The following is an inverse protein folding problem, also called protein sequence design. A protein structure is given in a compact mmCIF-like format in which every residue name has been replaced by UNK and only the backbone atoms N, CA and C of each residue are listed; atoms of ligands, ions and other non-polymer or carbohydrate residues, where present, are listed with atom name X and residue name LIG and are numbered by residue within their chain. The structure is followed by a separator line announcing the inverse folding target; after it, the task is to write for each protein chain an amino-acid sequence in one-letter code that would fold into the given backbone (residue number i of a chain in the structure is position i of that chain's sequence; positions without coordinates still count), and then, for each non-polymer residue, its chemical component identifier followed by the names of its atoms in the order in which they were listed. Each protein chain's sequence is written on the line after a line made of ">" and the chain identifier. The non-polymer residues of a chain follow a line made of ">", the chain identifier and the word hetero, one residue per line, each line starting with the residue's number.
data_IF_521767117370
#
_entry.id   IF_521767117370
#
_cell.length_a   1.000
_cell.length_b   1.000
_cell.length_c   1.000
_cell.angle_alpha   90.00
_cell.angle_beta   90.00
_cell.angle_gamma   90.00
#
_symmetry.space_group_name_H-M   'P 1'
#
loop_
_entity.id
_entity.type
_entity.pdbx_description
1 polymer ?
#
# COMPACT_ATOMS: atom_id res chain seq x y z
N UNK A 1 -31.50 7.52 23.13
CA UNK A 1 -32.40 6.75 22.56
C UNK A 1 -31.48 5.05 21.88
N UNK A 2 -31.58 4.06 22.64
CA UNK A 2 -30.71 2.87 22.99
C UNK A 2 -30.78 2.15 21.78
N UNK A 3 -29.19 2.29 21.58
CA UNK A 3 -29.35 1.56 20.25
C UNK A 3 -28.58 -0.21 20.79
N UNK A 4 -29.43 -1.27 20.52
CA UNK A 4 -29.43 -2.41 20.76
C UNK A 4 -28.07 -3.21 20.17
N UNK A 5 -27.69 -3.68 21.17
CA UNK A 5 -26.18 -4.58 20.86
C UNK A 5 -26.84 -5.71 19.96
N UNK A 6 -26.37 -6.26 18.76
CA UNK A 6 -26.12 -7.05 17.88
C UNK A 6 -25.32 -8.24 17.98
N UNK A 7 -25.61 -9.55 18.95
CA UNK A 7 -24.71 -10.52 18.74
C UNK A 7 -24.63 -11.62 17.95
N UNK A 8 -23.73 -11.64 17.16
CA UNK A 8 -24.05 -12.87 16.13
C UNK A 8 -22.99 -13.89 16.44
N UNK A 9 -23.96 -14.39 16.96
CA UNK A 9 -23.63 -16.39 16.89
C UNK A 9 -23.38 -17.11 16.13
N UNK A 10 -22.26 -17.81 15.96
CA UNK A 10 -21.90 -18.85 15.02
C UNK A 10 -22.10 -20.41 15.40
N UNK A 11 -23.71 -20.76 15.17
CA UNK A 11 -24.07 -22.08 15.51
C UNK A 11 -22.88 -23.28 15.07
N UNK A 12 -21.81 -24.04 15.36
CA UNK A 12 -21.58 -25.04 14.73
C UNK A 12 -22.03 -26.19 15.72
N UNK A 13 -22.91 -26.92 14.11
CA UNK A 13 -23.43 -28.07 14.23
C UNK A 13 -22.32 -28.96 14.48
N UNK A 14 -22.37 -29.92 15.44
CA UNK A 14 -21.80 -31.35 15.99
C UNK A 14 -22.82 -32.23 15.97
N UNK A 15 -23.21 -33.10 15.23
CA UNK A 15 -23.92 -33.96 15.58
C UNK A 15 -23.30 -35.20 15.96
N UNK A 16 -23.37 -35.55 17.62
CA UNK A 16 -23.37 -36.74 18.23
C UNK A 16 -24.75 -37.28 18.61
N UNK A 17 -24.37 -39.04 18.08
CA UNK A 17 -25.01 -39.93 18.64
C UNK A 17 -24.36 -41.00 19.23
N UNK A 18 -25.26 -41.07 20.90
CA UNK A 18 -24.70 -41.90 21.43
C UNK A 18 -24.87 -41.99 22.74
N UNK A 19 -25.74 -43.49 22.89
CA UNK A 19 -26.88 -43.96 24.11
C UNK A 19 -26.79 -43.93 25.59
N UNK A 20 -27.59 -43.57 26.34
CA UNK A 20 -28.06 -44.56 27.07
C UNK A 20 -27.16 -44.49 28.58
N UNK A 21 -27.94 -44.07 30.06
CA UNK A 21 -27.07 -44.13 30.98
C UNK A 21 -27.67 -42.95 32.24
N UNK A 22 -28.74 -43.22 32.58
CA UNK A 22 -29.13 -42.30 33.69
C UNK A 22 -27.88 -42.39 34.82
N UNK A 23 -27.66 -41.60 35.21
CA UNK A 23 -26.63 -41.48 36.36
C UNK A 23 -27.62 -39.41 37.24
N UNK A 24 -28.22 -39.12 38.23
CA UNK A 24 -28.30 -38.03 39.11
C UNK A 24 -27.63 -37.52 39.43
N UNK A 25 -26.90 -36.16 38.85
CA UNK A 25 -25.30 -35.69 39.64
C UNK A 25 -26.34 -34.33 39.46
N UNK A 26 -25.91 -34.03 41.16
CA UNK A 26 -25.88 -32.22 41.55
C UNK A 26 -25.80 -31.79 40.30
N UNK A 27 -26.46 -30.69 39.92
CA UNK A 27 -25.58 -29.29 39.37
C UNK A 27 -25.58 -28.27 39.50
N UNK A 28 -24.07 -28.43 40.48
CA UNK A 28 -23.37 -26.96 40.49
C UNK A 28 -23.43 -25.98 39.71
N UNK A 29 -24.70 -24.88 39.96
CA UNK A 29 -24.40 -23.74 39.62
C UNK A 29 -23.21 -23.19 39.00
N UNK A 30 -22.40 -23.57 37.86
CA UNK A 30 -21.03 -22.83 37.57
C UNK A 30 -21.55 -21.89 36.33
N UNK A 31 -21.43 -20.15 37.31
CA UNK A 31 -21.63 -19.12 36.74
C UNK A 31 -20.39 -19.21 35.79
N UNK A 32 -20.30 -19.28 34.45
CA UNK A 32 -19.48 -18.88 33.42
C UNK A 32 -19.38 -17.40 33.37
N UNK A 33 -18.03 -17.23 34.10
CA UNK A 33 -17.59 -15.82 34.28
C UNK A 33 -17.44 -16.13 33.00
N UNK A 34 -17.45 -14.97 32.10
CA UNK A 34 -17.34 -14.09 30.34
C UNK A 34 -16.45 -13.57 30.57
N UNK A 35 -15.05 -14.64 30.58
CA UNK A 35 -13.57 -13.79 30.65
C UNK A 35 -13.54 -13.02 29.77
N UNK A 36 -12.56 -11.78 30.03
CA UNK A 36 -12.87 -10.98 29.11
C UNK A 36 -11.73 -11.18 28.05
N UNK A 37 -11.75 -11.07 26.60
CA UNK A 37 -11.09 -11.14 25.61
C UNK A 37 -9.50 -11.03 25.66
N UNK A 38 -8.50 -11.35 25.80
CA UNK A 38 -6.89 -11.42 25.99
C UNK A 38 -6.56 -10.46 25.10
N UNK A 39 -5.43 -9.38 25.37
CA UNK A 39 -5.39 -8.51 23.95
C UNK A 39 -4.80 -8.67 22.93
N UNK A 40 -4.29 -10.28 22.98
CA UNK A 40 -4.24 -10.69 21.72
C UNK A 40 -5.24 -11.13 20.92
N UNK A 41 -6.23 -11.63 21.85
CA UNK A 41 -7.17 -12.04 20.63
C UNK A 41 -8.24 -10.91 20.49
N UNK A 42 -8.73 -9.57 21.02
CA UNK A 42 -8.87 -8.05 20.65
C UNK A 42 -8.62 -7.55 19.16
N UNK A 43 -6.67 -7.73 19.25
CA UNK A 43 -5.58 -7.31 18.52
C UNK A 43 -6.36 -8.13 16.83
N UNK A 44 -6.27 -9.27 16.85
CA UNK A 44 -6.77 -10.45 16.06
C UNK A 44 -8.05 -10.01 15.63
N UNK A 45 -8.92 -9.71 16.60
CA UNK A 45 -10.55 -9.50 15.85
C UNK A 45 -10.48 -8.11 14.98
N UNK A 46 -9.99 -7.05 15.30
CA UNK A 46 -9.80 -5.82 14.89
C UNK A 46 -8.75 -5.96 13.43
N UNK A 47 -7.95 -7.15 13.50
CA UNK A 47 -7.07 -6.71 12.14
C UNK A 47 -8.44 -7.69 11.29
N UNK A 48 -8.98 -8.92 11.33
CA UNK A 48 -9.90 -9.44 10.56
C UNK A 48 -10.85 -8.37 10.08
N UNK A 49 -11.34 -7.36 11.47
CA UNK A 49 -12.42 -6.54 11.30
C UNK A 49 -11.82 -5.21 10.27
N UNK A 50 -10.89 -5.09 9.93
CA UNK A 50 -10.68 -4.16 9.05
C UNK A 50 -10.24 -4.70 7.81
N UNK A 51 -9.23 -6.29 7.39
CA UNK A 51 -9.50 -6.88 6.44
C UNK A 51 -10.76 -6.80 5.70
N UNK A 52 -11.75 -7.14 6.57
CA UNK A 52 -12.91 -7.38 5.88
C UNK A 52 -13.93 -6.29 5.42
N UNK A 53 -13.21 -4.97 5.89
CA UNK A 53 -13.41 -3.65 5.72
C UNK A 53 -15.06 -3.25 6.72
N UNK A 54 -15.08 -3.99 7.52
CA UNK A 54 -16.39 -3.64 8.56
C UNK A 54 -16.33 -2.20 9.31
N UNK A 55 -17.41 -1.22 9.09
CA UNK A 55 -16.97 -0.18 9.67
C UNK A 55 -16.67 0.95 8.53
N UNK A 56 -16.17 0.17 7.33
CA UNK A 56 -15.58 1.04 6.19
C UNK A 56 -16.28 0.92 4.92
N UNK A 57 -16.93 2.58 4.27
CA UNK A 57 -17.26 2.63 3.11
C UNK A 57 -16.28 1.69 1.62
N UNK A 58 -17.39 1.63 0.59
CA UNK A 58 -16.99 0.90 -0.31
C UNK A 58 -16.53 2.01 -1.33
N UNK A 59 -15.11 2.63 -1.47
CA UNK A 59 -14.42 3.56 -2.41
C UNK A 59 -14.91 3.89 -3.77
N UNK A 60 -15.54 4.74 -3.67
CA UNK A 60 -15.47 5.04 -5.34
C UNK A 60 -15.29 6.95 -5.69
N UNK A 61 -14.81 7.16 -6.89
CA UNK A 61 -14.56 8.73 -6.97
C UNK A 61 -14.72 9.90 -6.77
N UNK A 62 -16.51 9.42 -5.74
CA UNK A 62 -17.45 10.37 -5.23
C UNK A 62 -17.06 10.52 -3.93
N UNK A 63 -16.57 9.10 -3.13
CA UNK A 63 -16.29 9.61 -1.53
C UNK A 63 -15.00 9.02 -0.82
N UNK A 64 -13.71 8.99 -2.08
CA UNK A 64 -13.09 8.67 -1.85
C UNK A 64 -11.62 9.37 -1.21
N UNK A 65 -11.99 10.90 -1.78
CA UNK A 65 -11.15 11.90 -1.29
C UNK A 65 -11.49 12.47 0.14
N UNK A 66 -12.47 12.34 0.22
CA UNK A 66 -12.89 13.02 2.16
C UNK A 66 -12.79 11.47 2.90
N UNK A 67 -13.32 10.82 2.24
CA UNK A 67 -12.88 8.99 3.50
C UNK A 67 -11.61 9.40 3.68
N UNK A 68 -10.95 9.51 2.59
CA UNK A 68 -9.00 9.06 2.85
C UNK A 68 -8.41 10.51 3.64
N UNK A 69 -8.69 11.25 3.40
CA UNK A 69 -8.41 12.40 4.05
C UNK A 69 -9.16 12.42 5.52
N UNK A 70 -9.97 12.18 5.73
CA UNK A 70 -10.64 11.94 7.25
C UNK A 70 -10.10 11.08 8.04
N UNK A 71 -9.61 9.83 7.36
CA UNK A 71 -9.03 8.52 7.84
C UNK A 71 -7.72 8.39 8.23
N UNK A 72 -6.73 9.23 7.29
CA UNK A 72 -5.25 9.58 7.64
C UNK A 72 -5.02 11.09 8.72
N UNK A 73 -6.48 11.02 9.46
CA UNK A 73 -6.27 12.29 10.58
C UNK A 73 -5.62 11.84 11.51
N UNK A 74 -5.95 10.78 11.57
CA UNK A 74 -6.01 9.13 12.97
C UNK A 74 -4.81 8.30 12.61
N UNK A 75 -4.72 7.86 11.40
CA UNK A 75 -3.68 7.13 10.35
C UNK A 75 -2.56 7.44 10.12
N UNK A 76 -1.91 8.53 10.51
CA UNK A 76 -0.89 9.42 10.09
C UNK A 76 0.46 8.88 10.45
N UNK A 77 0.69 7.19 10.10
CA UNK A 77 2.21 6.98 9.87
C UNK A 77 2.90 7.46 9.15
N UNK A 78 4.47 7.49 9.40
CA UNK A 78 5.36 8.76 8.33
C UNK A 78 5.99 7.37 7.75
N UNK A 79 6.47 5.83 8.01
CA UNK A 79 7.19 5.08 7.49
C UNK A 79 6.57 3.81 6.86
N UNK A 80 6.99 3.40 6.14
CA UNK A 80 6.45 2.35 5.87
C UNK A 80 7.57 0.73 5.39
N UNK A 81 7.63 -0.36 5.96
CA UNK A 81 8.54 -1.57 5.55
C UNK A 81 7.92 -2.35 4.83
N UNK A 82 8.59 -2.71 3.34
CA UNK A 82 8.29 -3.34 2.78
C UNK A 82 9.68 -4.53 3.14
N UNK A 83 8.71 -5.71 3.44
CA UNK A 83 9.26 -6.89 3.81
C UNK A 83 9.66 -8.14 2.19
N UNK A 84 10.38 -8.16 2.13
CA UNK A 84 10.54 -9.20 0.81
C UNK A 84 11.86 -10.35 1.03
N UNK A 85 12.06 -11.52 0.19
CA UNK A 85 12.44 -12.30 0.21
C UNK A 85 14.58 -11.82 0.37
N UNK A 86 14.39 -10.73 -0.32
CA UNK A 86 15.82 -10.12 -0.24
C UNK A 86 15.87 -8.46 0.67
N UNK A 87 15.54 -8.73 1.50
CA UNK A 87 15.68 -8.10 2.46
C UNK A 87 14.63 -6.80 2.25
N UNK A 88 14.47 -5.59 3.90
CA UNK A 88 13.77 -4.76 3.70
C UNK A 88 13.97 -3.92 3.06
N UNK A 89 12.98 -2.42 2.68
CA UNK A 89 13.00 -1.53 2.28
C UNK A 89 11.97 -0.89 3.08
N UNK A 90 12.66 0.46 3.29
CA UNK A 90 11.94 1.42 4.26
C UNK A 90 11.68 3.10 3.11
N UNK A 91 10.91 3.38 3.50
CA UNK A 91 10.01 4.21 2.63
C UNK A 91 9.74 5.20 3.63
N UNK A 92 10.16 6.44 3.24
CA UNK A 92 9.36 7.46 3.95
C UNK A 92 8.35 8.41 3.02
N UNK A 93 7.17 8.44 4.05
CA UNK A 93 6.43 9.57 3.12
C UNK A 93 5.69 10.42 3.50
N UNK A 94 5.40 11.38 2.33
CA UNK A 94 5.45 12.66 2.75
C UNK A 94 4.32 13.74 3.41
N UNK A 95 4.28 14.41 4.21
CA UNK A 95 3.02 14.71 4.89
C UNK A 95 1.89 15.91 4.20
N UNK A 96 2.99 16.30 3.53
CA UNK A 96 2.30 17.15 2.68
C UNK A 96 1.90 17.01 1.09
N UNK A 97 1.63 15.60 0.81
CA UNK A 97 0.99 14.75 0.06
C UNK A 97 -0.09 14.31 0.68
N UNK A 98 -1.27 14.25 1.11
CA UNK A 98 -1.75 13.81 2.03
C UNK A 98 -2.76 12.60 1.44
N UNK A 99 -3.36 12.84 0.48
CA UNK A 99 -4.54 11.41 -0.30
C UNK A 99 -3.31 10.73 -0.99
N UNK A 100 -2.45 11.00 -1.14
CA UNK A 100 -1.57 9.73 -1.41
C UNK A 100 -0.69 8.76 -0.61
N UNK A 101 -0.47 9.60 0.58
CA UNK A 101 -0.47 9.13 1.84
C UNK A 101 -1.13 8.32 2.16
N UNK A 102 -2.38 8.63 2.87
CA UNK A 102 -3.41 8.25 3.16
C UNK A 102 -3.70 6.91 2.46
N UNK A 103 -4.49 7.17 1.18
CA UNK A 103 -4.28 5.62 0.39
C UNK A 103 -3.58 4.61 0.52
N UNK A 104 -2.54 5.06 0.53
CA UNK A 104 -0.90 3.81 0.39
C UNK A 104 -1.65 3.39 2.24
N UNK A 105 -1.64 4.03 2.91
CA UNK A 105 -1.67 3.80 4.58
C UNK A 105 -2.93 3.12 4.36
N UNK A 106 -3.78 2.93 3.90
CA UNK A 106 -5.22 2.44 4.20
C UNK A 106 -5.05 1.22 3.67
N UNK A 107 -4.69 0.78 2.46
CA UNK A 107 -4.23 -0.10 1.76
C UNK A 107 -3.09 -1.28 2.52
N UNK A 108 -2.34 -0.65 3.42
CA UNK A 108 -1.49 -1.48 4.22
C UNK A 108 -2.83 -2.23 5.36
N UNK A 109 -3.59 -1.02 6.01
CA UNK A 109 -4.44 -0.91 7.16
C UNK A 109 -5.19 -2.22 6.65
N UNK A 110 -5.70 -2.39 5.58
CA UNK A 110 -7.02 -3.13 4.84
C UNK A 110 -6.08 -4.37 4.11
N UNK A 111 -5.02 -4.59 5.00
CA UNK A 111 -4.25 -5.88 4.47
C UNK A 111 -3.97 -6.16 3.18
N UNK A 112 -4.76 -5.46 2.33
CA UNK A 112 -4.39 -5.40 0.48
C UNK A 112 -2.86 -5.56 0.22
N UNK A 113 -1.77 -5.23 0.54
CA UNK A 113 -0.57 -5.18 0.09
C UNK A 113 0.32 -6.26 0.86
N UNK A 114 -0.38 -7.06 1.48
CA UNK A 114 0.14 -8.31 2.03
C UNK A 114 -0.60 -10.28 2.68
N UNK A 115 0.23 -10.79 1.80
CA UNK A 115 1.08 -10.45 0.36
C UNK A 115 0.50 -9.59 -0.67
N UNK A 116 1.51 -8.92 -1.50
CA UNK A 116 1.62 -8.35 -3.03
C UNK A 116 2.77 -8.86 -3.44
N UNK A 117 2.96 -8.52 -5.09
CA UNK A 117 4.47 -8.84 -5.80
C UNK A 117 4.49 -7.34 -6.33
N UNK A 118 5.68 -7.61 -6.73
CA UNK A 118 5.83 -6.49 -7.90
C UNK A 118 5.77 -7.06 -9.23
N UNK A 119 5.28 -6.49 -9.74
CA UNK A 119 4.14 -7.10 -11.26
C UNK A 119 5.28 -6.45 -12.48
N UNK A 120 6.28 -5.83 -12.27
CA UNK A 120 6.71 -5.31 -13.61
C UNK A 120 8.33 -4.39 -12.76
N UNK A 121 9.15 -5.28 -13.21
CA UNK A 121 10.72 -4.25 -13.22
C UNK A 121 11.34 -4.46 -14.34
N UNK A 122 12.11 -3.16 -14.20
CA UNK A 122 12.74 -2.49 -14.88
C UNK A 122 13.85 -1.96 -14.42
N UNK A 123 14.94 -2.71 -14.57
CA UNK A 123 16.69 -1.98 -14.65
C UNK A 123 16.43 -0.70 -15.00
N UNK A 124 17.29 0.00 -14.65
CA UNK A 124 17.41 1.70 -14.83
C UNK A 124 16.23 2.71 -15.01
N UNK A 125 15.24 2.08 -14.62
CA UNK A 125 13.78 2.94 -14.66
C UNK A 125 12.73 2.61 -13.84
N UNK A 126 12.19 1.68 -13.12
CA UNK A 126 10.96 1.55 -12.30
C UNK A 126 11.02 -0.09 -11.56
N UNK A 127 10.64 -0.50 -10.40
CA UNK A 127 9.90 -1.39 -10.25
C UNK A 127 8.63 -1.16 -9.85
N UNK A 128 7.52 -1.89 -10.21
CA UNK A 128 6.13 -1.57 -10.03
C UNK A 128 5.48 -2.34 -9.13
N UNK A 129 4.86 -1.62 -8.27
CA UNK A 129 3.56 -3.25 -7.61
C UNK A 129 2.28 -2.63 -7.14
N UNK A 130 1.44 -3.37 -6.53
CA UNK A 130 0.47 -2.97 -5.84
C UNK A 130 -0.89 -3.43 -6.47
N UNK A 131 -0.70 -4.48 -7.64
CA UNK A 131 -1.57 -5.06 -8.63
C UNK A 131 -1.14 -6.63 -8.33
N UNK A 132 -1.73 -7.62 -8.24
CA UNK A 132 -1.71 -9.05 -8.39
C UNK A 132 -2.72 -9.77 -8.80
N UNK A 133 -2.28 -11.06 -9.91
CA UNK A 133 -3.82 -12.06 -10.31
C UNK A 133 -3.90 -12.79 -9.16
N UNK A 134 -3.26 -12.64 -8.05
CA UNK A 134 -4.14 -14.02 -6.83
C UNK A 134 -5.65 -13.06 -6.60
N UNK A 135 -6.23 -14.70 -5.86
CA UNK A 135 -7.52 -14.35 -5.91
C UNK A 135 -7.90 -13.25 -4.46
N UNK A 136 -6.81 -13.26 -3.42
CA UNK A 136 -6.81 -12.19 -2.34
C UNK A 136 -7.10 -11.14 -2.35
N UNK A 137 -6.01 -10.24 -3.65
CA UNK A 137 -5.99 -8.99 -3.72
C UNK A 137 -7.02 -8.55 -4.65
N UNK A 138 -7.18 -9.53 -5.42
CA UNK A 138 -8.60 -9.31 -6.39
C UNK A 138 -9.88 -8.94 -5.55
N UNK A 139 -10.38 -9.93 -3.94
CA UNK A 139 -11.38 -9.81 -3.49
C UNK A 139 -11.28 -8.82 -2.46
N UNK A 140 -9.86 -8.69 -2.06
CA UNK A 140 -9.79 -7.64 -1.52
C UNK A 140 -10.04 -5.80 -2.34
N UNK A 141 -9.57 -5.64 -3.43
CA UNK A 141 -10.11 -4.65 -4.45
C UNK A 141 -11.51 -4.26 -4.36
N UNK A 142 -12.06 -5.32 -5.02
CA UNK A 142 -13.92 -5.38 -4.73
C UNK A 142 -14.23 -5.12 -3.60
N UNK A 143 -13.41 -5.28 -2.30
CA UNK A 143 -14.17 -4.80 -1.10
C UNK A 143 -14.22 -3.49 -0.90
N UNK A 144 -12.62 -2.88 -1.37
CA UNK A 144 -12.08 -1.29 -0.87
C UNK A 144 -13.14 -1.07 -1.80
N UNK A 145 -12.91 -1.03 -2.87
CA UNK A 145 -13.75 -0.58 -4.27
C UNK A 145 -12.72 0.12 -5.32
N UNK A 146 -12.88 0.79 -6.42
CA UNK A 146 -12.61 1.53 -7.34
C UNK A 146 -12.53 2.64 -7.62
N UNK A 147 -11.53 3.24 -7.58
CA UNK A 147 -11.70 4.86 -7.15
C UNK A 147 -10.08 5.55 -8.02
N UNK A 148 -10.10 6.21 -8.41
CA UNK A 148 -8.91 7.03 -9.07
C UNK A 148 -8.72 8.19 -7.42
N UNK A 149 -7.32 8.45 -7.50
CA UNK A 149 -6.53 9.82 -6.82
C UNK A 149 -6.48 10.96 -7.70
N UNK A 150 -7.08 12.35 -7.42
CA UNK A 150 -6.43 13.91 -7.63
C UNK A 150 -5.21 13.61 -8.06
N UNK A 151 -4.42 14.48 -8.46
CA UNK A 151 -2.99 14.84 -8.50
C UNK A 151 -2.29 15.74 -7.55
N UNK A 152 -1.99 15.41 -6.91
CA UNK A 152 -0.98 15.94 -5.86
C UNK A 152 0.45 16.31 -6.10
N UNK A 153 0.92 16.41 -7.43
CA UNK A 153 2.12 16.77 -8.01
C UNK A 153 2.80 17.78 -6.63
N UNK A 154 4.19 17.96 -6.65
CA UNK A 154 4.45 19.10 -6.32
C UNK A 154 6.22 19.06 -6.86
N UNK A 155 6.52 20.20 -7.37
CA UNK A 155 8.20 20.94 -7.60
C UNK A 155 8.95 20.39 -7.01
N UNK A 156 8.82 20.29 -5.74
CA UNK A 156 10.36 19.65 -5.04
C UNK A 156 10.63 18.03 -5.36
N UNK A 157 9.33 17.45 -5.29
CA UNK A 157 9.57 15.99 -5.20
C UNK A 157 9.62 15.81 -6.28
N UNK A 158 10.82 15.39 -7.20
CA UNK A 158 10.75 14.44 -8.40
C UNK A 158 11.57 13.29 -8.48
N UNK A 159 11.23 12.68 -9.67
CA UNK A 159 11.69 11.29 -9.97
C UNK A 159 13.01 11.06 -9.51
N UNK A 160 13.53 11.42 -8.75
CA UNK A 160 14.99 10.17 -8.39
C UNK A 160 14.80 9.35 -7.98
N UNK A 161 16.17 8.59 -7.92
CA UNK A 161 16.57 7.25 -7.42
C UNK A 161 15.62 7.28 -6.11
N UNK A 162 15.10 6.01 -5.81
CA UNK A 162 14.41 5.75 -4.47
C UNK A 162 13.12 6.49 -4.45
N UNK A 163 12.50 7.46 -5.37
CA UNK A 163 11.01 7.93 -5.65
C UNK A 163 9.95 6.66 -5.07
N UNK A 164 9.02 7.26 -4.75
CA UNK A 164 8.13 6.26 -4.44
C UNK A 164 7.07 7.49 -4.93
N UNK A 165 5.83 6.66 -6.21
CA UNK A 165 5.04 6.94 -6.92
C UNK A 165 3.79 6.48 -7.33
N UNK A 166 2.42 6.93 -7.38
CA UNK A 166 1.37 6.16 -7.45
C UNK A 166 1.47 5.84 -9.33
N UNK A 167 1.25 5.08 -9.98
CA UNK A 167 1.51 4.99 -11.21
C UNK A 167 -0.24 5.61 -11.77
N UNK A 168 -0.51 5.84 -13.01
CA UNK A 168 -1.75 6.27 -13.69
C UNK A 168 -1.83 5.86 -15.34
N UNK A 169 -3.15 5.72 -15.38
CA UNK A 169 -3.08 5.69 -16.86
C UNK A 169 -3.19 6.83 -17.69
N UNK A 170 -2.91 6.51 -18.86
CA UNK A 170 -2.29 7.53 -19.95
C UNK A 170 -3.71 8.02 -20.98
N UNK A 171 -4.89 6.78 -20.91
CA UNK A 171 -5.94 7.02 -21.98
C UNK A 171 -6.98 7.62 -20.79
N UNK A 172 -7.80 8.70 -21.75
CA UNK A 172 -8.43 9.26 -20.90
C UNK A 172 -8.33 9.89 -19.71
N UNK A 173 -7.30 10.26 -19.54
CA UNK A 173 -6.77 11.16 -18.18
C UNK A 173 -6.34 12.20 -18.16
N UNK A 174 -6.51 13.26 -18.81
CA UNK A 174 -6.38 14.50 -18.58
C UNK A 174 -5.82 15.72 -17.58
N UNK A 175 -6.57 14.71 -16.66
CA UNK A 175 -6.69 15.48 -15.34
C UNK A 175 -5.62 14.70 -14.56
N UNK A 176 -4.21 13.81 -15.24
CA UNK A 176 -3.34 13.16 -14.69
C UNK A 176 -3.69 12.01 -13.24
N UNK A 177 -5.23 11.98 -13.08
CA UNK A 177 -5.42 11.34 -11.61
C UNK A 177 -4.97 10.11 -11.47
N UNK A 178 -4.30 9.80 -10.78
CA UNK A 178 -3.28 8.43 -10.09
C UNK A 178 -4.41 7.17 -10.07
N UNK A 179 -3.79 6.17 -10.20
CA UNK A 179 -4.66 4.55 -10.17
C UNK A 179 -4.23 4.77 -8.20
N UNK A 180 -5.32 3.76 -7.48
CA UNK A 180 -5.44 3.80 -6.47
C UNK A 180 -4.56 2.62 -5.76
N UNK A 181 -4.03 2.15 -6.83
CA UNK A 181 -3.62 0.78 -6.00
C UNK A 181 -1.77 0.52 -6.62
N UNK A 182 -2.31 0.72 -7.70
CA UNK A 182 -0.54 0.53 -8.43
C UNK A 182 0.32 1.50 -7.68
N UNK A 183 1.80 1.08 -7.49
CA UNK A 183 2.73 2.32 -6.72
C UNK A 183 4.01 2.06 -7.82
N UNK A 184 4.92 2.89 -8.09
CA UNK A 184 6.47 2.01 -8.31
C UNK A 184 7.63 3.07 -7.30
N UNK A 185 8.42 2.44 -7.56
CA UNK A 185 10.19 2.96 -7.30
C UNK A 185 10.67 3.17 -8.04
N UNK A 186 11.32 4.35 -7.86
CA UNK A 186 12.57 4.52 -9.23
C UNK A 186 14.00 3.99 -8.91
N UNK A 187 14.39 3.24 -9.73
CA UNK A 187 15.78 2.35 -10.11
C UNK A 187 16.21 3.42 -10.45
N UNK A 188 16.55 4.04 -11.43
CA UNK A 188 16.67 4.95 -12.47
C UNK A 188 18.20 5.00 -12.30
N UNK A 189 18.32 5.58 -13.93
CA UNK A 189 19.69 5.90 -14.47
C UNK A 189 20.72 7.41 -14.46
N UNK A 190 22.05 7.27 -13.89
CA UNK A 190 22.61 8.79 -13.76
C UNK A 190 21.85 9.63 -15.08
N UNK A 191 21.54 10.78 -14.59
CA UNK A 191 21.00 11.88 -15.91
C UNK A 191 22.30 12.85 -16.73
N UNK A 192 22.46 13.15 -17.58
CA UNK A 192 23.39 13.73 -18.25
C UNK A 192 22.94 15.46 -18.14
N UNK A 193 23.71 16.48 -17.85
CA UNK A 193 23.28 17.97 -17.92
C UNK A 193 22.81 18.08 -19.06
N UNK A 194 23.09 17.88 -20.24
CA UNK A 194 22.50 18.33 -21.38
C UNK A 194 21.35 17.09 -21.68
N UNK A 195 20.75 16.26 -21.44
CA UNK A 195 19.98 15.44 -21.23
C UNK A 195 19.06 15.93 -20.21
N UNK A 196 19.41 16.65 -18.95
CA UNK A 196 17.99 17.06 -18.08
C UNK A 196 17.90 18.61 -18.77
N UNK A 197 18.56 19.33 -19.28
CA UNK A 197 18.65 20.42 -20.31
C UNK A 197 17.56 20.24 -20.99
N UNK A 198 17.49 18.76 -21.71
CA UNK A 198 16.68 19.11 -22.74
C UNK A 198 14.81 18.44 -22.18
N UNK A 199 14.73 17.91 -20.85
CA UNK A 199 13.74 17.92 -20.55
C UNK A 199 13.44 19.17 -19.99
N UNK A 200 13.87 19.89 -19.45
CA UNK A 200 13.45 20.99 -18.63
C UNK A 200 12.58 22.06 -20.44
N UNK A 201 13.43 21.82 -21.26
CA UNK A 201 12.68 22.43 -22.11
C UNK A 201 11.45 22.03 -23.37
N UNK A 202 11.32 20.42 -22.95
CA UNK A 202 10.43 19.44 -23.78
C UNK A 202 8.77 19.39 -22.58
N UNK A 203 9.15 19.60 -21.36
CA UNK A 203 8.30 19.71 -20.04
C UNK A 203 7.86 21.54 -19.60
N UNK A 204 8.61 22.26 -20.11
CA UNK A 204 8.31 23.78 -19.47
C UNK A 204 8.28 23.50 -18.03
N UNK A 205 9.67 22.90 -17.57
CA UNK A 205 10.52 22.74 -15.93
C UNK A 205 10.91 23.52 -15.86
N UNK A 206 11.83 23.84 -14.80
CA UNK A 206 13.06 23.90 -13.93
C UNK A 206 13.26 23.23 -13.16
N UNK A 207 14.51 22.53 -12.94
CA UNK A 207 15.20 21.67 -11.51
C UNK A 207 15.27 22.78 -11.11
N UNK A 208 15.93 22.99 -9.55
CA UNK A 208 16.67 23.37 -8.59
C UNK A 208 17.67 22.91 -9.11
N UNK A 209 19.30 23.49 -8.51
CA UNK A 209 20.45 23.36 -8.69
C UNK A 209 21.07 21.76 -7.97
N UNK A 210 19.82 21.39 -6.70
CA UNK A 210 19.89 20.30 -5.87
C UNK A 210 19.41 18.97 -6.90
N UNK A 211 18.07 19.40 -7.65
CA UNK A 211 17.12 18.86 -8.01
C UNK A 211 18.61 17.87 -9.10
N UNK A 212 19.16 19.10 -10.06
CA UNK A 212 19.87 18.53 -11.39
C UNK A 212 21.36 18.02 -10.35
N UNK A 213 21.69 18.25 -9.35
CA UNK A 213 22.95 17.10 -8.67
C UNK A 213 22.43 15.73 -8.42
N UNK A 214 21.29 16.10 -7.73
CA UNK A 214 20.82 14.75 -7.45
C UNK A 214 20.60 13.52 -8.49
N UNK A 215 19.68 14.05 -10.01
CA UNK A 215 19.89 13.40 -11.20
C UNK A 215 20.90 12.97 -11.61
N UNK A 216 22.01 14.01 -11.61
CA UNK A 216 23.06 13.23 -11.88
C UNK A 216 24.28 12.23 -11.70
N UNK A 217 24.47 12.56 -9.94
CA UNK A 217 25.00 12.05 -9.13
C UNK A 217 24.25 10.47 -8.49
N UNK A 218 23.07 10.41 -8.29
CA UNK A 218 22.06 9.08 -8.02
C UNK A 218 21.12 8.67 -8.98
N UNK A 219 20.99 9.19 -9.90
CA UNK A 219 20.04 9.07 -11.25
C UNK A 219 18.35 9.48 -10.93
N UNK A 220 17.49 8.72 -11.81
CA UNK A 220 16.14 8.98 -11.76
C UNK A 220 15.69 8.75 -12.70
N UNK A 221 14.09 9.55 -13.05
CA UNK A 221 13.24 9.14 -14.40
C UNK A 221 13.06 10.73 -14.71
N UNK A 222 13.46 11.34 -15.41
CA UNK A 222 13.20 12.79 -15.05
C UNK A 222 11.72 13.52 -15.91
N UNK A 223 11.44 12.22 -17.12
CA UNK A 223 10.39 12.27 -18.08
C UNK A 223 9.21 11.81 -17.11
N UNK A 224 9.31 11.52 -16.13
CA UNK A 224 8.19 11.23 -15.25
C UNK A 224 7.85 12.32 -14.22
N UNK A 225 8.50 13.24 -14.07
CA UNK A 225 8.19 14.34 -13.85
C UNK A 225 6.79 15.27 -14.39
N UNK A 226 6.42 15.82 -13.29
CA UNK A 226 4.76 16.61 -13.82
C UNK A 226 3.73 15.57 -14.53
N UNK A 227 4.31 14.05 -14.34
CA UNK A 227 2.94 13.08 -14.93
C UNK A 227 2.62 12.14 -13.96
N UNK A 228 3.59 12.23 -13.04
CA UNK A 228 3.06 11.08 -11.79
C UNK A 228 3.22 12.20 -10.66
N UNK A 229 2.36 11.20 -9.32
CA UNK A 229 2.44 12.01 -7.71
C UNK A 229 3.54 11.15 -7.61
N UNK A 230 4.12 12.07 -6.70
CA UNK A 230 5.73 11.57 -5.98
C UNK A 230 5.19 11.77 -4.42
N UNK A 231 4.65 10.55 -3.70
CA UNK A 231 4.38 11.06 -2.33
C UNK A 231 4.93 10.32 -1.15
N UNK A 232 6.34 9.95 -1.40
CA UNK A 232 7.04 9.07 -0.79
C UNK A 232 9.14 9.19 -1.10
N UNK A 233 9.93 8.31 -0.39
CA UNK A 233 11.07 8.31 -0.80
C UNK A 233 11.31 7.16 0.14
N UNK A 234 12.33 6.16 -0.79
CA UNK A 234 13.18 4.84 0.01
C UNK A 234 14.82 5.77 0.74
N UNK A 235 14.34 5.18 1.92
CA UNK A 235 15.36 5.71 2.89
C UNK A 235 16.41 4.75 3.34
N UNK A 236 15.96 3.61 2.98
CA UNK A 236 17.05 2.60 3.60
C UNK A 236 16.33 1.22 2.62
N UNK A 237 17.47 0.24 2.03
CA UNK A 237 16.77 -0.45 1.56
C UNK A 237 17.24 -0.76 -0.51
N UNK A 238 17.91 0.91 -0.76
CA UNK A 238 18.14 0.95 -2.22
C UNK A 238 19.11 -0.34 -3.20
N UNK A 239 19.64 -0.90 -2.31
CA UNK A 239 20.45 -2.00 -2.32
C UNK A 239 19.97 -3.51 -2.31
N UNK A 240 18.27 -3.23 -1.93
CA UNK A 240 17.12 -4.40 -2.03
C UNK A 240 16.42 -4.21 -3.54
N UNK A 241 15.90 -2.74 -3.80
CA UNK A 241 15.22 -2.28 -5.04
C UNK A 241 16.50 -3.12 -5.83
N UNK A 242 17.86 -2.70 -5.95
CA UNK A 242 18.27 -2.61 -7.40
C UNK A 242 18.41 -4.35 -7.32
N UNK A 243 18.02 -5.46 -6.50
CA UNK A 243 18.07 -6.87 -6.32
C UNK A 243 16.94 -7.68 -7.12
N UNK A 244 15.73 -6.93 -6.64
CA UNK A 244 14.19 -6.79 -7.00
C UNK A 244 14.47 -6.32 -8.60
N UNK A 245 14.81 -5.60 -9.22
CA UNK A 245 15.25 -4.62 -10.63
C UNK A 245 15.69 -5.50 -11.36
N UNK A 246 17.27 -6.62 -11.02
CA UNK A 246 18.00 -6.69 -11.39
C UNK A 246 17.06 -8.85 -11.66
N UNK A 247 16.15 -8.76 -11.10
CA UNK A 247 15.67 -9.97 -11.75
C UNK A 247 15.14 -10.50 -13.23
N UNK A 248 15.12 -11.51 -13.69
CA UNK A 248 14.71 -11.65 -15.10
C UNK A 248 13.65 -11.72 -15.06
N UNK A 249 13.32 -10.91 -16.33
CA UNK A 249 11.86 -10.91 -16.73
C UNK A 249 11.25 -11.69 -18.33
N UNK A 250 10.18 -11.13 -18.25
CA UNK A 250 9.45 -12.12 -19.70
C UNK A 250 9.32 -10.51 -20.76
N UNK A 251 9.21 -10.96 -21.43
CA UNK A 251 8.52 -9.89 -22.93
C UNK A 251 7.97 -8.70 -22.40
N UNK A 252 7.09 -8.89 -21.75
CA UNK A 252 6.26 -7.70 -21.03
C UNK A 252 7.32 -7.32 -19.80
N UNK A 253 8.10 -7.29 -19.64
CA UNK A 253 8.76 -7.17 -18.16
C UNK A 253 8.33 -7.45 -16.77
N UNK A 254 7.71 -8.56 -16.79
CA UNK A 254 7.28 -9.38 -15.61
C UNK A 254 8.19 -10.14 -15.19
N UNK A 255 8.28 -10.17 -14.12
CA UNK A 255 9.68 -10.97 -13.44
C UNK A 255 8.96 -12.46 -13.26
N UNK A 256 10.13 -13.67 -14.04
CA UNK A 256 9.95 -14.67 -14.17
C UNK A 256 9.82 -15.35 -12.93
N UNK A 257 10.68 -14.81 -11.72
CA UNK A 257 10.01 -15.56 -10.23
C UNK A 257 9.35 -14.59 -9.53
N UNK A 258 8.42 -14.39 -8.82
CA UNK A 258 7.28 -14.16 -7.94
C UNK A 258 8.47 -13.43 -7.27
N UNK A 259 7.99 -11.91 -7.08
CA UNK A 259 8.68 -11.19 -5.92
C UNK A 259 7.47 -10.31 -5.24
N UNK A 260 7.82 -11.48 -4.42
CA UNK A 260 6.41 -10.93 -3.54
C UNK A 260 6.96 -9.95 -2.03
N UNK A 261 6.06 -9.15 -1.63
CA UNK A 261 6.18 -8.06 -0.82
C UNK A 261 4.58 -8.29 0.12
N UNK A 262 5.22 -7.98 1.73
CA UNK A 262 4.78 -7.81 2.88
C UNK A 262 4.43 -6.52 3.08
N UNK A 263 3.54 -5.54 3.45
CA UNK A 263 3.84 -4.34 4.10
C UNK A 263 3.17 -4.17 5.18
N UNK A 264 3.94 -3.15 6.50
CA UNK A 264 3.78 -2.80 7.85
C UNK A 264 3.99 -1.01 7.42
N UNK A 265 2.73 -0.67 8.08
CA UNK A 265 3.46 0.80 8.28
C UNK A 265 3.81 1.04 9.74
N UNK A 266 4.07 2.22 10.57
CA UNK A 266 4.88 2.61 11.66
C UNK A 266 5.10 4.09 11.72
N UNK A 267 5.05 4.68 13.01
CA UNK A 267 5.81 5.87 13.21
C UNK A 267 7.26 5.75 13.51
N UNK A 268 7.60 7.06 13.39
CA UNK A 268 8.77 7.12 13.42
C UNK A 268 9.81 5.90 14.26
N UNK A 269 10.71 5.50 13.50
CA UNK A 269 12.07 4.76 14.18
C UNK A 269 12.50 5.68 14.68
N UNK A 270 12.19 4.95 16.10
CA UNK A 270 13.38 5.83 17.47
C UNK A 270 14.39 5.38 17.40
#
# INVERSE_FOLDING_TARGET
>A
MNFSRFAIIVFAMLSFIGCGGENTAIVDDVKAGESEPSPVDSALEARVAAMLGIGYPKLTNENAEDFLLDWGVENNQDFVTMHTKHGDIVVELFNDVPLHKSNFLYKIHRQYYSPSEFIRVLPDFVIQGGNSEEEKPQQMRYLIGTHSLPQEMKDKYVHTRGALAMSRSYINNPKKASSSYDFYIVTGRKISKHELASIELEKNIRYTSQQKRRYNEIGGTPHLDGEHTVFGSVIQGMNVVDKLAATPTDNSDWPVERLEVNMTSHSRIE
#
